data_IF_581705356779
#
_entry.id   IF_581705356779
#
_cell.length_a   1.000
_cell.length_b   1.000
_cell.length_c   1.000
_cell.angle_alpha   90.00
_cell.angle_beta   90.00
_cell.angle_gamma   90.00
#
_symmetry.space_group_name_H-M   'P 1'
#
loop_
_entity.id
_entity.type
_entity.pdbx_description
1 polymer ?
#
# COMPACT_ATOMS: atom_id res chain seq x y z
N UNK A 1 4.89 -17.06 -0.36
CA UNK A 1 4.25 -15.50 0.57
C UNK A 1 2.93 -15.69 -0.18
N UNK A 2 1.44 -15.41 0.50
CA UNK A 2 0.39 -15.54 0.18
C UNK A 2 -0.03 -14.10 -0.65
N UNK A 3 0.20 -14.35 -2.22
CA UNK A 3 -0.39 -13.39 -2.94
C UNK A 3 -1.77 -12.36 -2.78
N UNK A 4 -2.62 -13.00 -1.65
CA UNK A 4 -3.77 -12.39 -1.35
C UNK A 4 -3.42 -11.46 -0.31
N UNK A 5 -2.34 -11.18 0.83
CA UNK A 5 -2.00 -10.45 1.63
C UNK A 5 -1.52 -9.36 0.84
N UNK A 6 -1.08 -9.46 -0.06
CA UNK A 6 -0.19 -8.22 -1.23
C UNK A 6 -1.49 -7.28 -1.82
N UNK A 7 -2.48 -8.50 -2.59
CA UNK A 7 -3.97 -8.10 -2.90
C UNK A 7 -4.49 -6.91 -2.08
N UNK A 8 -4.76 -7.75 -1.16
CA UNK A 8 -5.20 -7.28 0.23
C UNK A 8 -4.59 -5.38 0.36
N UNK A 9 -3.65 -5.59 0.40
CA UNK A 9 -2.81 -3.74 0.56
C UNK A 9 -3.28 -2.97 -0.86
N UNK A 10 -3.29 -4.18 -1.73
CA UNK A 10 -3.01 -2.85 -2.87
C UNK A 10 -4.72 -2.73 -2.98
N UNK A 11 -5.85 -3.46 -3.02
CA UNK A 11 -7.25 -3.26 -2.72
C UNK A 11 -7.57 -2.43 -1.11
N UNK A 12 -6.86 -2.29 -0.10
CA UNK A 12 -6.83 -1.14 0.27
C UNK A 12 -6.56 0.72 0.18
N UNK A 13 -5.62 0.44 -0.59
CA UNK A 13 -4.92 1.22 -1.13
C UNK A 13 -6.09 2.05 -2.24
N UNK A 14 -6.58 1.19 -2.74
CA UNK A 14 -7.82 1.87 -4.12
C UNK A 14 -8.47 1.91 -3.04
N UNK A 15 -9.33 1.76 -2.32
CA UNK A 15 -10.36 2.04 -2.06
C UNK A 15 -10.24 3.02 -0.95
N UNK A 16 -9.07 3.74 -0.34
CA UNK A 16 -8.85 4.66 0.51
C UNK A 16 -8.59 5.87 -0.39
N UNK A 17 -8.04 5.88 -1.91
CA UNK A 17 -8.19 7.05 -3.00
C UNK A 17 -9.32 7.41 -3.38
N UNK A 18 -10.14 5.91 -3.29
CA UNK A 18 -11.46 6.30 -4.21
C UNK A 18 -12.95 7.43 -2.68
N UNK A 19 -12.05 6.54 -1.06
CA UNK A 19 -12.90 7.46 -0.28
C UNK A 19 -12.20 8.64 0.26
N UNK A 20 -10.98 9.01 0.33
CA UNK A 20 -10.63 10.25 0.83
C UNK A 20 -9.83 11.30 -0.22
N UNK A 21 -9.79 10.92 -1.18
CA UNK A 21 -8.93 11.45 -2.81
C UNK A 21 -7.74 11.79 -2.54
N UNK A 22 -7.23 11.39 -1.84
CA UNK A 22 -5.58 10.75 -1.57
C UNK A 22 -4.98 9.70 -0.89
N UNK A 23 -3.75 9.29 -1.43
CA UNK A 23 -2.94 7.74 -1.43
C UNK A 23 -2.50 7.43 0.17
N UNK A 24 -2.99 6.77 0.95
CA UNK A 24 -2.66 6.05 2.47
C UNK A 24 -1.02 6.35 2.50
N UNK A 25 -0.86 6.61 3.33
CA UNK A 25 0.89 6.59 4.57
C UNK A 25 0.82 4.68 4.76
N UNK A 26 2.01 4.18 4.77
CA UNK A 26 2.49 3.37 4.93
C UNK A 26 1.48 2.92 6.62
N UNK A 27 1.37 3.57 7.36
CA UNK A 27 1.12 3.78 8.47
C UNK A 27 -0.80 3.34 8.96
N UNK A 28 -1.42 4.25 7.61
CA UNK A 28 -2.39 4.23 7.40
C UNK A 28 -2.72 2.78 6.97
N UNK A 29 -2.08 2.35 6.06
CA UNK A 29 -2.31 0.70 5.54
C UNK A 29 -2.07 -0.50 6.65
N UNK A 30 -1.21 0.08 7.58
CA UNK A 30 -1.09 -1.16 8.54
C UNK A 30 -1.97 -1.13 9.47
N UNK A 31 -2.52 0.20 9.95
CA UNK A 31 -3.92 0.23 10.55
C UNK A 31 -5.21 -0.27 10.00
N UNK A 32 -5.20 0.01 8.70
CA UNK A 32 -6.24 -0.05 8.11
C UNK A 32 -6.40 -1.55 7.81
N UNK A 33 -5.26 -2.33 7.94
CA UNK A 33 -5.58 -3.81 7.88
C UNK A 33 -4.97 -5.07 9.18
N UNK A 34 -4.74 -4.13 10.27
CA UNK A 34 -4.29 -4.88 11.36
C UNK A 34 -2.82 -5.04 11.67
N UNK A 35 -2.10 -4.06 10.80
CA UNK A 35 -0.72 -4.79 10.88
C UNK A 35 0.24 -4.34 11.82
N UNK A 36 0.79 -5.10 12.47
CA UNK A 36 1.40 -4.28 14.07
C UNK A 36 2.82 -3.81 13.58
N UNK A 37 3.39 -4.32 12.47
CA UNK A 37 4.79 -3.83 12.00
C UNK A 37 4.81 -2.96 10.56
N UNK A 38 5.02 -1.91 10.71
CA UNK A 38 5.03 -1.26 9.33
C UNK A 38 6.56 -1.84 8.19
N UNK A 39 7.33 -2.43 8.67
CA UNK A 39 8.24 -3.16 7.73
C UNK A 39 7.47 -4.86 7.05
N UNK A 40 6.16 -4.79 7.18
CA UNK A 40 5.12 -6.22 6.77
C UNK A 40 4.25 -5.30 5.62
N UNK A 41 4.84 -4.08 6.05
CA UNK A 41 3.48 -3.62 5.17
C UNK A 41 4.59 -3.39 4.08
N UNK A 42 5.80 -2.77 4.30
CA UNK A 42 6.68 -2.08 3.08
C UNK A 42 7.22 -3.49 2.39
N UNK A 43 7.13 -4.59 2.77
CA UNK A 43 7.61 -5.87 2.22
C UNK A 43 6.91 -5.97 1.32
N UNK A 44 5.32 -5.83 1.59
CA UNK A 44 4.02 -6.21 0.41
C UNK A 44 4.26 -4.58 -0.60
N UNK A 45 4.25 -3.74 -0.32
CA UNK A 45 4.85 -2.56 -1.27
C UNK A 45 6.20 -2.41 -1.91
N UNK A 46 6.54 -2.97 -1.56
CA UNK A 46 7.37 -2.98 -2.60
C UNK A 46 7.53 -4.61 -3.64
N UNK A 47 6.66 -5.70 -3.19
CA UNK A 47 6.49 -6.70 -4.36
C UNK A 47 5.24 -6.05 -5.13
N UNK A 48 4.35 -5.41 -4.96
CA UNK A 48 3.42 -4.55 -6.19
C UNK A 48 4.06 -3.85 -6.73
N UNK A 49 5.04 -2.84 -6.31
CA UNK A 49 6.17 -1.71 -6.93
C UNK A 49 7.11 -3.05 -8.14
N UNK A 50 7.71 -3.76 -7.25
CA UNK A 50 8.45 -4.39 -8.59
C UNK A 50 7.49 -5.68 -9.92
N UNK A 51 6.40 -5.71 -9.47
CA UNK A 51 5.18 -5.94 -10.38
C UNK A 51 4.57 -5.10 -11.03
N UNK A 52 5.21 -3.67 -11.28
CA UNK A 52 4.39 -2.64 -12.01
C UNK A 52 3.12 -2.34 -11.47
N UNK A 53 2.74 -3.03 -10.26
CA UNK A 53 1.22 -2.55 -10.23
C UNK A 53 0.99 -1.02 -9.53
N UNK A 54 1.95 -0.38 -8.49
CA UNK A 54 2.39 0.69 -8.33
C UNK A 54 3.26 1.15 -7.86
N UNK A 55 3.14 2.63 -8.05
CA UNK A 55 4.57 3.26 -8.05
C UNK A 55 4.05 4.36 -6.76
N UNK A 56 5.50 4.58 -6.23
CA UNK A 56 5.99 5.49 -5.22
C UNK A 56 6.97 6.36 -5.51
N UNK A 57 7.44 7.70 -4.76
CA UNK A 57 8.28 8.43 -4.41
C UNK A 57 7.86 8.06 -3.16
N UNK A 58 9.70 7.48 -2.82
CA UNK A 58 9.67 6.49 -1.49
C UNK A 58 10.69 7.72 -0.48
N UNK A 59 10.23 8.83 -1.02
CA UNK A 59 11.45 10.03 -0.03
C UNK A 59 10.09 10.80 0.77
N UNK A 60 8.59 10.56 0.28
CA UNK A 60 7.91 11.60 0.29
C UNK A 60 6.59 10.69 0.89
N UNK A 61 5.64 10.41 1.39
CA UNK A 61 4.30 9.93 2.09
C UNK A 61 3.40 10.58 1.17
N UNK A 62 2.32 9.86 0.87
CA UNK A 62 1.02 10.19 -0.16
C UNK A 62 1.60 10.21 -1.44
N UNK A 63 2.35 9.60 -1.98
CA UNK A 63 3.04 9.62 -3.30
C UNK A 63 2.30 8.15 -4.26
N UNK A 64 1.95 7.12 -3.34
CA UNK A 64 1.50 6.24 -4.09
C UNK A 64 0.38 6.29 -5.24
N UNK A 65 0.76 5.99 -6.36
CA UNK A 65 -0.01 5.74 -7.54
C UNK A 65 -0.09 4.17 -7.82
N UNK A 66 -1.59 4.08 -8.15
CA UNK A 66 -2.20 2.15 -8.88
C UNK A 66 -2.09 2.83 -10.46
N UNK A 67 -1.19 1.67 -10.75
CA UNK A 67 -1.00 1.37 -12.40
C UNK A 67 -2.36 1.13 -13.13
#
# INVERSE_FOLDING_TARGET
MSNKKKMEVLYFVEQYIKRYGYPPTVRDIGKGLGYRSPSTVHGYLRQLKEEHLIESDGSKPRTLHIN
#
